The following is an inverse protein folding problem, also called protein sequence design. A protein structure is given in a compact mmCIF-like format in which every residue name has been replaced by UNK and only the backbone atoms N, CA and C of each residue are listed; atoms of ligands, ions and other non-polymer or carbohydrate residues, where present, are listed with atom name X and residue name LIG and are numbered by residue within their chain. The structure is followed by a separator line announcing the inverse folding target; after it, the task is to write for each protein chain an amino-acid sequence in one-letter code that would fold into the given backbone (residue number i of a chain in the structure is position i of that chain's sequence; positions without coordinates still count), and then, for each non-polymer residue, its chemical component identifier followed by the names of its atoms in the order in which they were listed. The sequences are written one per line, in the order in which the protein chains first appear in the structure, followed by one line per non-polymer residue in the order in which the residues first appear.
data_IF_100714199639
#
_entry.id   IF_100714199639
#
_cell.length_a   1.000
_cell.length_b   1.000
_cell.length_c   1.000
_cell.angle_alpha   90.00
_cell.angle_beta   90.00
_cell.angle_gamma   90.00
#
_symmetry.space_group_name_H-M   'P 1'
#
loop_
_entity.id
_entity.type
_entity.pdbx_description
1 polymer ?
#
# COMPACT_ATOMS: atom_id res chain seq x y z
N UNK A 1 1.04 -33.83 17.54
CA UNK A 1 0.62 -32.93 16.15
C UNK A 1 0.62 -31.66 16.11
N UNK A 2 1.37 -30.28 15.73
CA UNK A 2 1.27 -29.00 16.43
C UNK A 2 0.16 -28.54 15.32
N UNK A 3 -0.03 -27.39 15.11
CA UNK A 3 -1.12 -26.08 14.64
C UNK A 3 -0.22 -26.05 13.04
N UNK A 4 -1.22 -25.74 12.18
CA UNK A 4 -0.01 -25.36 10.44
C UNK A 4 -1.37 -23.96 10.52
N UNK A 5 -0.91 -23.01 10.45
CA UNK A 5 -1.28 -21.87 10.53
C UNK A 5 -0.89 -21.25 8.71
N UNK A 6 -1.60 -20.75 8.25
CA UNK A 6 -1.09 -20.03 6.96
C UNK A 6 -1.58 -18.30 6.66
N UNK A 7 -0.98 -17.95 6.35
CA UNK A 7 -1.21 -16.16 6.20
C UNK A 7 -1.15 -15.69 5.36
N UNK A 8 -2.16 -15.28 4.40
CA UNK A 8 -1.89 -14.62 3.43
C UNK A 8 -1.88 -13.30 3.62
N UNK A 9 -0.56 -12.77 3.49
CA UNK A 9 0.07 -11.10 3.68
C UNK A 9 -0.11 -10.38 1.87
N UNK A 10 -0.46 -9.55 1.96
CA UNK A 10 -0.68 -8.33 0.25
C UNK A 10 0.37 -7.33 0.79
N UNK A 11 1.22 -6.57 -0.04
CA UNK A 11 1.77 -5.46 -0.20
C UNK A 11 1.16 -4.54 -1.15
N UNK A 12 0.69 -3.36 -0.43
CA UNK A 12 0.19 -2.54 -0.69
C UNK A 12 0.95 -1.32 -0.61
N UNK A 13 0.71 0.11 -1.68
CA UNK A 13 1.30 1.28 -1.85
C UNK A 13 0.51 2.09 -0.07
N UNK A 14 1.42 2.44 0.21
CA UNK A 14 0.82 3.50 1.55
C UNK A 14 -0.21 4.51 1.70
N UNK A 15 -1.28 4.17 2.00
CA UNK A 15 -2.65 5.21 1.46
C UNK A 15 -2.05 6.01 2.49
N UNK A 16 -1.90 6.27 3.53
CA UNK A 16 -1.74 7.52 4.93
C UNK A 16 -0.84 8.67 3.93
N UNK A 17 -0.08 8.21 2.74
CA UNK A 17 0.72 9.15 2.43
C UNK A 17 0.23 9.98 0.89
N UNK A 18 -1.29 9.89 1.12
CA UNK A 18 -2.17 10.03 -0.33
C UNK A 18 -2.11 11.83 -0.12
N UNK A 19 -1.07 12.63 -0.44
CA UNK A 19 -1.44 14.20 -0.06
C UNK A 19 -0.98 14.30 -1.12
N UNK A 20 -0.66 16.48 -1.33
CA UNK A 20 -0.55 16.96 -2.70
C UNK A 20 0.76 16.13 -3.07
N UNK A 21 1.70 15.47 -2.84
CA UNK A 21 2.82 15.45 -3.31
C UNK A 21 2.81 13.46 -4.20
N UNK A 22 1.15 13.05 -3.90
CA UNK A 22 0.98 11.66 -4.96
C UNK A 22 -0.01 12.27 -5.66
N UNK A 23 -0.58 13.09 -5.61
CA UNK A 23 -1.54 13.66 -6.55
C UNK A 23 -0.98 14.12 -8.13
N UNK A 24 -1.15 13.95 -8.92
CA UNK A 24 -1.15 14.57 -10.65
C UNK A 24 -2.10 15.77 -10.50
N UNK A 25 -1.98 16.68 -11.79
CA UNK A 25 -2.27 17.98 -12.08
C UNK A 25 -3.61 17.48 -12.70
N UNK A 26 -4.06 16.08 -13.08
CA UNK A 26 -5.20 15.54 -13.65
C UNK A 26 -6.37 14.86 -12.48
N UNK A 27 -5.89 15.42 -11.61
CA UNK A 27 -6.75 15.01 -9.91
C UNK A 27 -6.23 13.58 -9.95
N UNK A 28 -5.70 12.64 -10.47
CA UNK A 28 -4.94 11.27 -10.55
C UNK A 28 -4.12 10.73 -9.02
N UNK A 29 -4.41 9.62 -8.50
CA UNK A 29 -2.62 9.52 -7.94
C UNK A 29 -1.85 8.76 -8.26
N UNK A 30 -0.59 9.71 -8.28
CA UNK A 30 0.81 8.76 -8.54
C UNK A 30 0.89 7.49 -7.52
N UNK A 31 0.44 6.64 -7.91
CA UNK A 31 0.96 5.26 -6.68
C UNK A 31 2.64 4.99 -6.98
N UNK A 32 3.72 5.61 -7.59
CA UNK A 32 4.64 4.90 -7.98
C UNK A 32 5.38 5.75 -7.21
N UNK A 33 4.72 6.93 -6.81
CA UNK A 33 5.21 7.99 -5.32
C UNK A 33 5.06 6.99 -4.28
N UNK A 34 4.24 6.36 -4.14
CA UNK A 34 4.02 6.06 -2.31
C UNK A 34 4.74 4.72 -2.13
N UNK A 35 5.26 4.85 -1.02
CA UNK A 35 6.03 3.46 -0.66
C UNK A 35 5.10 2.31 -0.77
N UNK A 36 5.87 1.14 -0.89
CA UNK A 36 5.29 0.25 -0.96
C UNK A 36 5.57 -0.76 0.49
N UNK A 37 4.22 -1.26 1.38
CA UNK A 37 4.16 -1.94 2.64
C UNK A 37 3.31 -3.00 2.22
N UNK A 38 3.76 -3.79 3.79
CA UNK A 38 2.77 -5.11 3.50
C UNK A 38 1.10 -4.51 4.18
N UNK A 39 0.23 -4.59 3.65
CA UNK A 39 -0.99 -4.29 4.36
C UNK A 39 -1.37 -4.17 5.98
N UNK A 40 -1.39 -3.45 6.47
CA UNK A 40 -1.62 -3.31 7.94
C UNK A 40 -2.53 -4.24 8.74
#
# INVERSE_FOLDING_TARGET
MGLKIIVLAKQVPDTRNVGKDAMKADGTVNRAALPAIFNP
#
